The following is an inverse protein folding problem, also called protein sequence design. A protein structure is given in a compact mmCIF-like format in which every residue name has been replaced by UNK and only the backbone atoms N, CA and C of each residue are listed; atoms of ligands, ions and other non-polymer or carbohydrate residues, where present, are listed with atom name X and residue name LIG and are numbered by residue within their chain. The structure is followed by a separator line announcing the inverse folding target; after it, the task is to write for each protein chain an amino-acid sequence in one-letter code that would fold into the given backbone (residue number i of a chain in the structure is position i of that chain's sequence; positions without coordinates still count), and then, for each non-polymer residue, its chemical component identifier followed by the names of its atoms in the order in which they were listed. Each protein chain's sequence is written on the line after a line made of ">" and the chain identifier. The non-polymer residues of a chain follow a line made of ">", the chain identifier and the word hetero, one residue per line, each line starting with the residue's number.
data_IF_900009007963
#
_entry.id   IF_900009007963
#
_cell.length_a   1.000
_cell.length_b   1.000
_cell.length_c   1.000
_cell.angle_alpha   90.00
_cell.angle_beta   90.00
_cell.angle_gamma   90.00
#
_symmetry.space_group_name_H-M   'P 1'
#
loop_
_entity.id
_entity.type
_entity.pdbx_description
1 polymer ?
#
# COMPACT_ATOMS: atom_id res chain seq x y z
N UNK A 1 1.19 0.52 9.72
CA UNK A 1 0.31 -0.56 10.24
C UNK A 1 -0.74 -1.01 9.29
N UNK A 2 -1.62 0.21 9.62
CA UNK A 2 -3.33 0.47 9.07
C UNK A 2 -3.52 0.12 8.07
N UNK A 3 -2.56 1.42 7.17
CA UNK A 3 -3.11 1.21 5.80
C UNK A 3 -2.81 0.10 5.03
N UNK A 4 -1.99 -0.76 5.11
CA UNK A 4 -1.94 -2.10 4.32
C UNK A 4 -2.61 -3.03 5.28
N UNK A 5 -3.20 -3.02 6.65
CA UNK A 5 -4.03 -3.74 7.08
C UNK A 5 -5.24 -3.44 6.48
N UNK A 6 -5.25 -2.31 6.23
CA UNK A 6 -6.62 -2.10 5.54
C UNK A 6 -6.51 -2.20 3.81
N UNK A 7 -6.02 -2.60 3.20
CA UNK A 7 -5.61 -2.98 1.80
C UNK A 7 -6.31 -4.48 1.87
N UNK A 8 -5.62 -5.30 2.83
CA UNK A 8 -6.31 -6.53 3.11
C UNK A 8 -7.61 -6.56 3.48
N UNK A 9 -8.18 -5.93 4.00
CA UNK A 9 -9.82 -5.39 4.45
C UNK A 9 -10.61 -5.63 2.96
N UNK A 10 -9.61 -4.29 2.35
CA UNK A 10 -10.64 -4.20 1.18
C UNK A 10 -10.84 -5.61 0.16
N UNK A 11 -10.18 -6.86 0.47
CA UNK A 11 -10.84 -7.94 -0.14
C UNK A 11 -11.83 -9.08 0.03
N UNK A 12 -12.33 -8.42 1.42
CA UNK A 12 -13.41 -9.37 2.45
C UNK A 12 -14.35 -9.13 2.23
N UNK A 13 -14.68 -8.64 0.73
CA UNK A 13 -16.66 -8.83 0.90
C UNK A 13 -16.94 -6.95 0.89
N UNK A 14 -18.17 -7.05 0.56
CA UNK A 14 -18.56 -5.93 0.72
C UNK A 14 -20.46 -5.73 0.82
N UNK A 15 -20.81 -4.71 1.01
CA UNK A 15 -22.65 -4.85 0.87
C UNK A 15 -23.01 -6.15 -0.32
N UNK A 16 -22.53 -5.93 -1.78
CA UNK A 16 -23.04 -6.70 -2.82
C UNK A 16 -21.93 -7.56 -3.53
N UNK A 17 -21.06 -7.91 -2.43
CA UNK A 17 -19.69 -8.73 -3.77
C UNK A 17 -19.36 -9.43 -2.20
N UNK A 18 -19.56 -10.80 -1.96
CA UNK A 18 -19.40 -11.78 -1.55
C UNK A 18 -17.05 -11.74 -0.97
N UNK A 19 -16.88 -12.34 0.24
CA UNK A 19 -15.90 -12.55 0.72
C UNK A 19 -14.87 -13.59 -0.75
N UNK A 20 -14.05 -12.50 -1.03
CA UNK A 20 -12.94 -13.22 -2.33
C UNK A 20 -13.81 -12.73 -3.95
N UNK A 21 -15.18 -13.10 -3.69
CA UNK A 21 -15.84 -12.84 -5.04
C UNK A 21 -15.59 -12.07 -5.87
N UNK A 22 -14.53 -10.70 -5.20
CA UNK A 22 -14.07 -9.72 -6.13
C UNK A 22 -13.14 -10.44 -7.19
N UNK A 23 -11.64 -11.34 -6.25
CA UNK A 23 -11.38 -12.42 -7.20
C UNK A 23 -11.84 -13.41 -8.09
N UNK A 24 -12.69 -13.29 -7.59
CA UNK A 24 -12.97 -14.84 -8.58
C UNK A 24 -13.83 -14.18 -9.84
N UNK A 25 -14.63 -13.26 -9.70
CA UNK A 25 -15.06 -12.09 -11.19
C UNK A 25 -14.00 -11.69 -11.45
N UNK A 26 -13.38 -11.09 -11.46
CA UNK A 26 -12.27 -10.87 -12.13
C UNK A 26 -11.25 -11.64 -12.95
N UNK A 27 -11.13 -13.31 -12.01
CA UNK A 27 -9.90 -14.23 -12.62
C UNK A 27 -11.00 -15.08 -13.53
N UNK A 28 -12.44 -15.71 -13.30
CA UNK A 28 -12.93 -16.25 -14.20
C UNK A 28 -13.29 -15.48 -15.72
N UNK A 29 -13.00 -14.67 -15.59
CA UNK A 29 -13.34 -13.35 -16.60
C UNK A 29 -11.63 -13.62 -17.76
N UNK A 30 -10.71 -13.98 -16.85
CA UNK A 30 -9.14 -14.35 -17.63
C UNK A 30 -8.59 -12.53 -17.23
N UNK A 31 -9.05 -12.09 -16.54
CA UNK A 31 -8.29 -10.87 -15.69
C UNK A 31 -7.74 -11.34 -14.62
N UNK A 32 -7.03 -10.70 -13.87
CA UNK A 32 -6.13 -10.71 -12.77
C UNK A 32 -6.27 -9.07 -11.95
N UNK A 33 -6.11 -9.15 -10.54
CA UNK A 33 -6.72 -8.60 -9.87
C UNK A 33 -5.28 -8.72 -8.66
N UNK A 34 -4.65 -7.22 -8.06
CA UNK A 34 -3.93 -7.21 -6.79
C UNK A 34 -4.00 -5.94 -6.05
N UNK A 35 -3.07 -5.85 -4.58
CA UNK A 35 -3.16 -4.29 -4.62
C UNK A 35 -1.34 -3.89 -3.90
N UNK A 36 -1.36 -2.67 -3.86
CA UNK A 36 -0.33 -2.52 -2.53
C UNK A 36 -0.45 -1.45 -2.08
N UNK A 37 0.22 -1.00 -0.71
CA UNK A 37 0.41 0.11 0.04
C UNK A 37 2.15 0.09 0.10
N UNK A 38 2.34 1.60 -0.11
CA UNK A 38 3.43 2.27 0.54
C UNK A 38 3.48 3.24 1.25
N UNK A 39 4.56 4.36 1.17
CA UNK A 39 4.39 4.75 2.05
C UNK A 39 3.32 6.31 2.16
N UNK A 40 2.89 6.63 1.16
CA UNK A 40 2.00 7.77 0.69
C UNK A 40 0.43 7.28 0.53
N UNK A 41 0.68 6.28 -0.29
CA UNK A 41 -0.62 5.47 -1.06
C UNK A 41 -0.98 3.85 -1.13
N UNK A 42 -2.24 3.76 -1.09
CA UNK A 42 -2.43 2.42 -1.67
C UNK A 42 -3.32 2.25 -2.67
N UNK A 43 -2.59 1.35 -3.51
CA UNK A 43 -3.19 1.33 -4.96
C UNK A 43 -4.05 0.10 -5.09
N UNK A 44 -4.86 -0.24 -5.98
CA UNK A 44 -5.93 -1.32 -6.10
C UNK A 44 -6.15 -1.22 -7.74
N UNK A 45 -5.43 -2.48 -8.38
CA UNK A 45 -5.33 -2.61 -9.43
C UNK A 45 -6.18 -3.56 -10.41
N UNK A 46 -6.62 -3.44 -10.96
CA UNK A 46 -7.32 -4.94 -12.21
C UNK A 46 -6.88 -4.50 -13.64
N UNK A 47 -6.85 -6.09 -14.25
CA UNK A 47 -6.58 -6.22 -15.71
C UNK A 47 -7.65 -7.09 -16.02
N UNK A 48 -8.53 -7.07 -16.81
CA UNK A 48 -9.59 -7.80 -17.65
C UNK A 48 -10.12 -7.40 -19.26
N UNK A 49 -10.62 -8.26 -19.65
CA UNK A 49 -11.13 -7.47 -21.23
C UNK A 49 -11.95 -6.64 -21.32
N UNK A 50 -11.57 -6.03 -22.16
CA UNK A 50 -12.74 -4.34 -22.46
C UNK A 50 -13.86 -4.69 -21.98
N UNK A 51 -14.77 -5.70 -22.44
CA UNK A 51 -16.25 -5.94 -22.09
C UNK A 51 -16.59 -5.95 -20.52
N UNK A 52 -15.66 -5.66 -19.72
CA UNK A 52 -16.12 -5.84 -18.02
C UNK A 52 -15.33 -4.43 -17.82
N UNK A 53 -15.27 -3.46 -18.04
CA UNK A 53 -14.83 -2.63 -17.51
C UNK A 53 -15.27 -1.65 -16.76
N UNK A 54 -17.22 -2.03 -17.10
CA UNK A 54 -18.27 -1.22 -16.35
C UNK A 54 -18.01 -2.04 -14.90
N UNK A 55 -18.23 -3.19 -15.27
CA UNK A 55 -18.09 -4.21 -13.87
C UNK A 55 -16.64 -3.79 -13.13
N UNK A 56 -15.73 -3.76 -13.69
CA UNK A 56 -14.61 -3.44 -13.06
C UNK A 56 -14.71 -1.91 -11.90
N UNK A 57 -15.40 -1.14 -12.64
CA UNK A 57 -15.88 0.07 -11.63
C UNK A 57 -16.61 -0.10 -11.27
N UNK A 58 -17.80 -0.91 -11.04
CA UNK A 58 -19.08 -1.20 -10.17
C UNK A 58 -18.27 -1.83 -9.01
N UNK A 59 -17.47 -2.83 -8.86
CA UNK A 59 -16.47 -3.44 -8.19
C UNK A 59 -15.57 -2.53 -7.27
N UNK A 60 -15.05 -1.31 -7.61
CA UNK A 60 -14.08 -0.71 -7.13
C UNK A 60 -14.94 0.30 -5.78
N UNK A 61 -16.73 1.07 -6.99
CA UNK A 61 -16.92 1.70 -6.72
C UNK A 61 -18.33 1.10 -4.91
N UNK A 62 -18.30 -0.10 -5.25
CA UNK A 62 -18.94 -1.07 -4.64
C UNK A 62 -18.41 -1.17 -3.20
N UNK A 63 -17.07 -1.43 -3.49
CA UNK A 63 -16.04 -1.40 -1.88
C UNK A 63 -15.54 -0.17 -1.71
N UNK A 64 -15.23 0.63 -1.98
CA UNK A 64 -15.49 2.25 -1.66
C UNK A 64 -16.85 2.69 -0.96
N UNK A 65 -18.01 2.52 -1.07
CA UNK A 65 -18.95 3.16 -1.12
C UNK A 65 -19.75 1.77 0.05
N UNK A 66 -19.65 0.57 0.34
CA UNK A 66 -20.31 -0.16 1.43
C UNK A 66 -19.62 -1.31 1.89
N UNK A 67 -17.89 -0.98 1.67
CA UNK A 67 -17.07 -1.70 2.60
C UNK A 67 -17.65 -1.87 4.34
N UNK A 68 -18.16 -1.08 4.85
CA UNK A 68 -18.44 -1.14 6.21
C UNK A 68 -19.42 -2.38 6.28
N UNK A 69 -20.98 -2.33 5.34
CA UNK A 69 -21.61 -3.26 5.17
C UNK A 69 -21.47 -4.63 5.69
N UNK A 70 -20.18 -5.45 5.03
CA UNK A 70 -19.41 -6.42 5.28
C UNK A 70 -18.48 -6.82 5.75
N UNK A 71 -18.23 -5.60 6.55
CA UNK A 71 -17.13 -5.34 7.64
C UNK A 71 -17.51 -6.74 9.23
N UNK A 72 -16.96 -7.22 9.43
CA UNK A 72 -17.19 -8.33 10.77
C UNK A 72 -16.12 -8.50 11.62
N UNK A 73 -15.86 -8.70 13.03
CA UNK A 73 -15.00 -8.77 13.64
C UNK A 73 -14.57 -10.10 13.28
N UNK A 74 -14.91 -10.66 12.79
CA UNK A 74 -14.50 -12.32 12.56
C UNK A 74 -13.34 -12.18 11.31
N UNK A 75 -13.97 -11.23 10.69
CA UNK A 75 -13.05 -10.83 9.21
C UNK A 75 -11.52 -9.91 9.82
N UNK A 76 -12.23 -8.71 10.28
CA UNK A 76 -10.95 -8.38 11.06
C UNK A 76 -9.89 -9.28 12.08
N UNK A 77 -10.44 -10.16 12.31
CA UNK A 77 -9.29 -10.98 12.78
C UNK A 77 -8.32 -11.43 12.45
N UNK A 78 -9.50 -12.19 11.29
CA UNK A 78 -8.47 -13.32 10.28
C UNK A 78 -7.56 -12.57 9.44
N UNK A 79 -8.04 -11.46 8.95
CA UNK A 79 -6.99 -10.35 7.94
C UNK A 79 -6.06 -10.01 9.07
N UNK A 80 -5.46 -9.18 10.35
CA UNK A 80 -5.06 -9.10 11.96
C UNK A 80 -3.91 -10.43 11.46
N UNK A 81 -4.49 -11.52 11.59
CA UNK A 81 -3.54 -12.66 11.48
C UNK A 81 -2.91 -13.24 10.37
N UNK A 82 -3.69 -12.53 9.37
CA UNK A 82 -2.66 -12.91 7.87
C UNK A 82 -1.69 -11.90 7.63
N UNK A 83 -1.88 -10.42 8.18
CA UNK A 83 -0.60 -9.52 7.95
C UNK A 83 0.26 -10.11 9.34
N UNK A 84 0.09 -10.28 10.50
CA UNK A 84 1.39 -10.85 11.07
C UNK A 84 2.07 -11.84 10.73
N UNK A 85 1.03 -13.13 9.83
CA UNK A 85 2.14 -14.30 8.96
C UNK A 85 2.61 -13.75 8.30
N UNK A 86 2.46 -12.90 7.12
CA UNK A 86 2.79 -11.86 6.29
C UNK A 86 3.94 -11.39 6.69
N UNK A 87 4.59 -10.93 7.88
CA UNK A 87 5.34 -10.20 8.09
C UNK A 87 6.27 -11.09 8.69
N UNK A 88 6.02 -11.89 9.54
CA UNK A 88 6.82 -13.23 9.73
C UNK A 88 7.65 -13.93 8.64
N UNK A 89 6.64 -14.24 7.61
CA UNK A 89 7.00 -15.01 6.38
C UNK A 89 7.95 -14.25 5.92
N UNK A 90 7.86 -12.82 5.49
CA UNK A 90 9.05 -11.89 4.32
C UNK A 90 9.50 -11.00 5.22
N UNK A 91 9.56 -10.99 6.37
CA UNK A 91 10.42 -9.83 7.30
C UNK A 91 11.27 -10.93 8.06
N UNK A 92 10.67 -11.33 9.23
CA UNK A 92 11.07 -11.60 10.55
C UNK A 92 12.30 -13.16 10.26
N UNK A 93 11.47 -13.89 9.72
CA UNK A 93 12.00 -15.25 9.09
C UNK A 93 12.68 -15.65 7.52
N UNK A 94 12.90 -14.18 7.11
CA UNK A 94 13.88 -14.27 5.67
C UNK A 94 15.39 -13.24 6.14
N UNK A 95 16.34 -14.52 5.61
CA UNK A 95 17.83 -13.54 5.47
C UNK A 95 17.87 -11.81 4.96
N UNK A 96 18.33 -11.33 5.72
CA UNK A 96 18.54 -10.05 5.42
C UNK A 96 16.90 -9.09 5.68
N UNK A 97 15.66 -10.20 5.92
CA UNK A 97 14.38 -9.44 5.94
C UNK A 97 14.08 -7.93 6.89
N UNK A 98 14.66 -8.24 7.77
CA UNK A 98 14.87 -6.69 8.65
C UNK A 98 15.76 -5.61 8.44
N UNK A 99 16.19 -5.57 7.26
CA UNK A 99 17.13 -4.39 6.66
C UNK A 99 16.92 -3.33 6.62
N UNK A 100 15.38 -3.18 5.82
CA UNK A 100 14.66 -2.33 5.58
C UNK A 100 13.97 -1.27 6.60
N UNK A 101 13.48 -1.93 7.68
CA UNK A 101 12.74 -1.91 8.92
C UNK A 101 14.12 -0.78 9.69
N UNK A 102 15.26 -1.43 9.61
CA UNK A 102 16.28 -0.91 10.27
C UNK A 102 16.61 0.50 9.69
N UNK A 103 16.77 0.29 8.84
CA UNK A 103 17.40 1.32 7.78
C UNK A 103 16.06 2.58 7.87
N UNK A 104 14.73 2.49 7.53
CA UNK A 104 13.87 3.26 7.79
C UNK A 104 13.86 4.25 9.29
N UNK A 105 13.93 2.85 10.48
CA UNK A 105 14.05 3.43 11.63
C UNK A 105 15.42 4.66 11.94
N UNK A 106 16.14 4.11 11.29
CA UNK A 106 17.90 5.03 11.33
C UNK A 106 17.47 6.39 10.71
N UNK A 107 17.25 6.17 9.48
CA UNK A 107 17.08 7.67 8.64
C UNK A 107 16.19 8.29 9.08
N UNK A 108 14.94 8.23 8.95
CA UNK A 108 13.75 8.25 9.01
C UNK A 108 13.26 8.13 10.51
N UNK A 109 14.22 8.58 11.43
CA UNK A 109 14.11 8.91 12.93
C UNK A 109 12.87 10.58 13.57
N UNK A 110 11.71 9.88 14.26
CA UNK A 110 10.40 11.46 13.92
C UNK A 110 10.04 11.27 13.07
N UNK A 111 9.90 10.63 11.84
CA UNK A 111 9.15 10.88 10.45
C UNK A 111 8.46 10.24 10.23
N UNK A 112 7.27 10.05 9.44
CA UNK A 112 6.38 9.27 9.06
C UNK A 112 6.80 8.22 8.34
N UNK A 113 7.91 8.35 7.86
CA UNK A 113 8.51 7.07 6.99
C UNK A 113 9.59 5.92 8.01
N UNK A 114 9.77 6.78 9.33
CA UNK A 114 10.50 5.63 10.45
C UNK A 114 10.11 3.99 10.75
N UNK A 115 9.06 3.70 9.84
CA UNK A 115 8.33 2.38 9.74
C UNK A 115 8.19 2.19 8.32
N UNK A 116 7.77 0.96 7.91
CA UNK A 116 7.74 0.00 7.03
C UNK A 116 5.97 -0.06 6.78
N UNK A 117 6.03 0.12 5.55
CA UNK A 117 4.27 0.15 5.35
C UNK A 117 3.48 -1.28 6.15
N UNK A 118 3.93 -2.82 6.42
CA UNK A 118 3.67 -3.78 7.04
C UNK A 118 3.59 -3.17 8.49
N UNK A 119 3.95 -2.07 9.24
CA UNK A 119 4.28 -1.47 10.41
C UNK A 119 4.92 -3.22 11.33
N UNK A 120 4.28 -2.74 12.84
CA UNK A 120 4.98 -3.71 13.86
C UNK A 120 3.53 -4.61 13.99
N UNK A 121 4.01 -5.80 14.68
CA UNK A 121 3.33 -6.51 15.19
C UNK A 121 2.32 -6.12 16.37
N UNK A 122 3.05 -5.49 17.33
CA UNK A 122 2.47 -5.32 18.90
C UNK A 122 1.19 -3.86 18.51
N UNK A 123 1.36 -2.88 17.08
CA UNK A 123 0.75 -2.13 16.57
C UNK A 123 -0.40 -2.84 16.26
N UNK A 124 -0.75 -3.80 15.60
CA UNK A 124 -1.68 -4.87 14.97
C UNK A 124 -2.61 -5.59 16.32
N UNK A 125 -1.76 -6.04 17.31
CA UNK A 125 -2.01 -6.49 18.54
C UNK A 125 -2.87 -5.34 19.72
N UNK A 126 -2.66 -4.24 19.33
CA UNK A 126 -3.58 -3.36 20.07
C UNK A 126 -4.88 -2.81 18.93
N UNK A 127 -4.66 -2.70 17.66
CA UNK A 127 -5.87 -2.39 16.83
C UNK A 127 -6.81 -2.86 17.16
N UNK A 128 -8.40 -2.26 17.28
CA UNK A 128 -9.63 -2.55 17.40
C UNK A 128 -10.51 -2.46 16.00
N UNK A 129 -11.06 -3.51 15.93
CA UNK A 129 -12.21 -3.14 15.27
C UNK A 129 -13.12 -1.59 14.27
N UNK A 130 -13.00 -1.09 15.69
CA UNK A 130 -13.40 0.25 15.76
C UNK A 130 -12.14 1.53 15.04
N UNK A 131 -10.94 1.07 15.17
CA UNK A 131 -10.08 2.09 15.09
C UNK A 131 -10.21 1.60 13.35
N UNK A 132 -10.02 0.43 12.67
CA UNK A 132 -9.96 -0.02 11.45
C UNK A 132 -11.19 0.74 10.44
N UNK A 133 -12.31 0.81 11.40
CA UNK A 133 -13.85 1.16 11.03
C UNK A 133 -13.41 2.79 10.42
N UNK A 134 -12.70 3.35 11.82
CA UNK A 134 -12.57 4.98 11.65
C UNK A 134 -11.35 5.48 10.87
N UNK A 135 -10.93 4.06 10.30
CA UNK A 135 -9.65 4.67 9.24
C UNK A 135 -10.46 4.98 7.80
N UNK A 136 -11.03 3.66 7.97
CA UNK A 136 -11.76 3.95 6.55
C UNK A 136 -12.49 4.77 6.43
N UNK A 137 -13.29 5.24 7.37
CA UNK A 137 -14.56 6.82 7.51
C UNK A 137 -13.29 7.72 6.88
N UNK A 138 -12.43 8.05 7.55
CA UNK A 138 -11.58 9.28 7.36
C UNK A 138 -10.71 9.09 6.25
N UNK A 139 -9.99 7.80 5.68
CA UNK A 139 -9.38 8.37 4.42
C UNK A 139 -9.73 7.87 3.24
N UNK A 140 -11.15 7.12 3.09
CA UNK A 140 -11.52 6.09 1.91
C UNK A 140 -12.46 6.96 1.48
N UNK A 141 -12.77 7.94 0.85
CA UNK A 141 -13.73 8.77 0.34
C UNK A 141 -13.39 9.29 -0.87
N UNK A 142 -14.37 9.66 -2.38
CA UNK A 142 -13.77 9.99 -3.96
C UNK A 142 -13.33 10.84 -3.62
N UNK A 143 -13.29 12.21 -1.62
CA UNK A 143 -12.28 13.11 -2.24
C UNK A 143 -11.11 12.54 -2.33
N UNK A 144 -10.70 11.91 -1.66
CA UNK A 144 -9.08 11.42 -1.49
C UNK A 144 -8.21 10.02 -2.30
N UNK A 145 -9.40 10.02 -3.28
CA UNK A 145 -9.23 8.67 -3.93
C UNK A 145 -8.90 9.21 -6.04
N UNK A 146 -8.08 8.67 -6.27
CA UNK A 146 -7.75 8.80 -7.98
C UNK A 146 -8.21 7.56 -8.51
N UNK A 147 -8.98 7.73 -9.45
CA UNK A 147 -9.69 6.46 -10.42
C UNK A 147 -8.94 6.54 -12.25
N UNK A 148 -8.26 5.69 -12.26
CA UNK A 148 -7.55 5.40 -13.95
C UNK A 148 -8.05 4.51 -14.71
N UNK A 149 -8.24 5.16 -16.16
CA UNK A 149 -9.02 3.23 -16.71
C UNK A 149 -8.03 3.78 -17.73
N UNK A 150 -7.33 2.87 -18.21
CA UNK A 150 -6.67 2.53 -19.41
C UNK A 150 -6.72 1.31 -20.20
N UNK A 151 -6.59 1.35 -21.71
CA UNK A 151 -7.00 0.43 -22.54
C UNK A 151 -8.18 0.44 -23.66
N UNK A 152 -8.42 -0.32 -24.02
CA UNK A 152 -9.70 -0.65 -25.18
C UNK A 152 -10.98 -0.20 -24.89
N UNK A 153 -10.96 1.09 -24.38
CA UNK A 153 -12.39 1.84 -23.88
C UNK A 153 -12.81 3.09 -24.26
N UNK A 154 -13.83 3.65 -24.63
CA UNK A 154 -14.31 4.30 -24.51
C UNK A 154 -14.72 5.73 -23.52
N UNK A 155 -13.83 6.72 -23.73
CA UNK A 155 -13.59 7.65 -22.39
C UNK A 155 -15.14 7.97 -21.89
N UNK A 156 -16.17 7.91 -22.70
CA UNK A 156 -17.85 9.05 -22.67
C UNK A 156 -17.88 8.01 -21.82
N UNK A 157 -17.80 6.67 -22.28
CA UNK A 157 -18.89 5.76 -21.43
C UNK A 157 -18.22 5.11 -19.95
N UNK A 158 -17.05 5.29 -20.00
CA UNK A 158 -16.37 5.25 -18.44
C UNK A 158 -16.73 6.55 -17.76
N UNK A 159 -16.67 7.98 -18.34
CA UNK A 159 -17.30 8.56 -17.67
C UNK A 159 -19.00 8.74 -16.47
N UNK A 160 -20.05 7.45 -18.20
CA UNK A 160 -21.12 8.10 -17.34
C UNK A 160 -20.74 6.29 -16.25
N UNK A 161 -19.94 5.30 -16.19
CA UNK A 161 -19.77 4.42 -15.76
C UNK A 161 -19.55 5.11 -14.44
N UNK A 162 -18.05 5.91 -14.32
CA UNK A 162 -17.70 6.70 -12.88
C UNK A 162 -18.55 7.64 -12.07
N UNK A 163 -19.73 8.08 -13.40
CA UNK A 163 -20.64 9.16 -12.54
C UNK A 163 -21.93 8.74 -11.83
N UNK A 164 -22.20 7.17 -12.34
CA UNK A 164 -23.25 5.98 -12.12
C UNK A 164 -22.85 5.92 -10.86
N UNK A 165 -22.00 5.29 -10.61
CA UNK A 165 -21.10 4.29 -9.45
C UNK A 165 -20.23 4.96 -8.68
N UNK A 166 -19.55 6.20 -8.70
CA UNK A 166 -18.74 6.89 -7.69
C UNK A 166 -19.76 7.88 -7.32
N UNK A 167 -20.64 8.75 -7.95
CA UNK A 167 -21.24 10.02 -7.69
C UNK A 167 -22.22 10.14 -6.43
N UNK A 168 -22.70 8.87 -6.03
CA UNK A 168 -23.25 9.01 -4.71
C UNK A 168 -22.50 8.55 -3.50
N UNK A 169 -21.08 8.28 -3.62
CA UNK A 169 -20.65 7.96 -2.13
C UNK A 169 -20.28 9.07 -1.55
N UNK A 170 -20.30 9.17 -0.27
CA UNK A 170 -20.29 9.91 0.40
C UNK A 170 -18.86 10.12 0.58
N UNK A 171 -18.30 11.32 0.68
CA UNK A 171 -16.97 12.26 1.07
C UNK A 171 -16.39 11.80 2.40
N UNK A 172 -15.20 11.81 2.30
CA UNK A 172 -14.56 11.33 3.70
C UNK A 172 -14.40 12.96 4.10
N UNK A 173 -13.98 13.47 5.27
CA UNK A 173 -13.56 14.63 5.78
C UNK A 173 -12.54 14.80 4.99
N UNK A 174 -12.11 16.19 4.57
CA UNK A 174 -11.30 17.11 4.01
C UNK A 174 -9.70 16.62 4.31
N UNK A 175 -8.65 15.70 3.32
CA UNK A 175 -7.51 15.54 3.61
C UNK A 175 -6.25 16.46 3.84
N UNK A 176 -5.68 17.08 4.63
CA UNK A 176 -4.81 18.03 4.32
C UNK A 176 -3.22 16.89 4.37
N UNK A 177 -2.48 17.44 3.00
CA UNK A 177 -1.17 16.48 3.01
C UNK A 177 -0.68 17.87 4.32
N UNK A 178 0.47 16.54 4.38
CA UNK A 178 1.23 17.07 5.41
C UNK A 178 2.88 16.92 4.98
N UNK A 179 3.59 17.83 4.68
CA UNK A 179 4.77 17.88 3.89
C UNK A 179 5.98 17.91 4.83
N UNK A 180 6.56 16.31 5.48
CA UNK A 180 7.22 16.54 6.83
C UNK A 180 8.49 16.86 6.20
N UNK A 181 9.36 17.23 7.11
CA UNK A 181 10.41 17.98 6.98
C UNK A 181 11.71 16.67 6.41
N UNK A 182 12.69 16.98 5.39
CA UNK A 182 13.49 15.80 4.95
C UNK A 182 14.24 15.68 6.36
N UNK A 183 14.62 14.48 6.20
CA UNK A 183 15.80 14.17 7.73
C UNK A 183 16.89 14.63 7.40
N UNK A 184 17.44 15.26 8.77
CA UNK A 184 18.76 15.95 8.44
C UNK A 184 19.74 14.99 9.29
N UNK A 185 21.11 14.18 8.72
CA UNK A 185 21.50 13.42 9.64
C UNK A 185 22.86 14.43 10.18
N UNK A 186 23.02 14.89 10.93
CA UNK A 186 24.05 16.00 11.71
C UNK A 186 25.74 15.01 11.84
N UNK A 187 25.75 13.86 12.08
CA UNK A 187 26.56 12.23 11.82
C UNK A 187 26.52 11.43 10.97
N UNK A 188 27.50 10.80 10.89
CA UNK A 188 27.47 9.58 10.07
C UNK A 188 27.05 8.31 11.33
N UNK A 189 25.94 7.54 10.67
CA UNK A 189 25.53 6.48 11.83
C UNK A 189 25.93 5.17 11.68
N UNK A 190 25.75 4.35 12.14
CA UNK A 190 26.42 2.96 12.36
C UNK A 190 25.86 2.01 13.02
N UNK A 191 24.92 1.00 12.21
CA UNK A 191 24.40 0.24 12.65
C UNK A 191 25.15 -1.08 12.36
N UNK A 192 24.89 -1.72 13.48
CA UNK A 192 25.39 -3.21 13.03
C UNK A 192 24.39 -4.43 13.95
N UNK A 193 23.72 -5.14 12.99
CA UNK A 193 22.78 -6.38 13.83
C UNK A 193 23.46 -7.76 13.44
N UNK A 194 22.98 -8.64 13.94
CA UNK A 194 23.54 -10.08 13.71
C UNK A 194 21.89 -10.72 13.06
N UNK A 195 22.36 -11.35 12.22
CA UNK A 195 21.38 -12.75 11.70
C UNK A 195 21.66 -13.65 11.59
N UNK A 196 20.53 -14.91 10.96
CA UNK A 196 21.29 -15.89 10.75
C UNK A 196 21.11 -16.09 8.94
N UNK A 197 22.40 -15.24 8.40
CA UNK A 197 22.58 -15.11 6.97
C UNK A 197 23.88 -16.01 6.17
N UNK A 198 24.06 -16.41 5.37
CA UNK A 198 25.28 -17.00 4.60
C UNK A 198 26.34 -15.85 4.43
N UNK A 199 26.12 -15.27 4.19
CA UNK A 199 27.12 -13.97 4.02
C UNK A 199 26.61 -12.83 4.36
N UNK A 200 28.10 -11.70 5.21
CA UNK A 200 27.43 -10.59 5.54
C UNK A 200 26.92 -9.60 4.74
N UNK A 201 26.40 -8.62 4.96
CA UNK A 201 26.06 -7.33 4.21
C UNK A 201 25.91 -6.27 4.51
N UNK A 202 27.19 -5.34 3.58
CA UNK A 202 27.01 -3.74 4.36
C UNK A 202 25.89 -3.14 2.89
N UNK A 203 25.59 -2.18 3.79
CA UNK A 203 24.75 -1.21 3.23
C UNK A 203 25.52 0.21 3.65
N UNK A 204 25.01 1.17 2.55
CA UNK A 204 25.19 2.30 2.49
C UNK A 204 24.05 2.99 2.18
N UNK A 205 23.24 4.17 2.82
CA UNK A 205 22.10 4.63 2.74
C UNK A 205 22.59 6.09 2.96
N UNK A 206 22.03 7.21 1.97
CA UNK A 206 21.79 8.13 2.15
C UNK A 206 21.02 8.73 1.86
N UNK A 207 20.02 9.64 2.92
CA UNK A 207 18.36 10.46 2.71
C UNK A 207 19.31 11.85 1.33
N UNK A 208 17.96 11.16 0.48
CA UNK A 208 18.45 12.12 -0.84
C UNK A 208 17.14 13.20 -1.00
N UNK A 209 16.88 13.70 -2.43
CA UNK A 209 15.41 14.64 -2.85
C UNK A 209 14.63 13.56 -2.89
N UNK A 210 13.21 14.21 -2.65
CA UNK A 210 11.76 13.34 -3.09
C UNK A 210 11.89 12.78 -4.48
N UNK A 211 10.79 12.17 -4.79
CA UNK A 211 10.45 11.19 -5.95
C UNK A 211 10.15 12.49 -7.14
N UNK A 212 10.37 12.46 -8.43
CA UNK A 212 10.06 13.29 -8.78
C UNK A 212 10.64 14.50 -8.46
N UNK A 213 12.14 14.57 -8.36
CA UNK A 213 12.46 15.90 -7.99
C UNK A 213 13.66 15.68 -9.54
N UNK A 214 14.23 17.01 -9.96
CA UNK A 214 14.23 17.19 -11.12
C UNK A 214 16.03 16.53 -11.07
N UNK A 215 16.64 16.32 -9.87
CA UNK A 215 18.52 15.66 -9.94
C UNK A 215 17.60 14.23 -9.54
N UNK A 216 16.63 13.45 -9.51
CA UNK A 216 16.00 12.24 -9.11
C UNK A 216 17.18 11.20 -10.18
N UNK A 217 16.87 11.40 -11.32
CA UNK A 217 17.25 10.55 -12.51
C UNK A 217 18.96 10.60 -12.21
N UNK A 218 19.59 11.57 -12.06
CA UNK A 218 21.10 11.78 -12.06
C UNK A 218 21.52 11.17 -10.74
N UNK A 219 21.02 10.90 -9.40
CA UNK A 219 20.84 10.58 -7.83
C UNK A 219 21.02 8.88 -8.35
N UNK A 220 20.17 8.32 -9.04
CA UNK A 220 19.47 7.34 -9.55
C UNK A 220 20.58 6.39 -10.15
N UNK A 221 21.29 7.19 -11.59
CA UNK A 221 22.52 7.25 -11.98
C UNK A 221 23.42 6.77 -11.32
N UNK A 222 24.10 7.70 -10.15
CA UNK A 222 24.95 7.78 -9.98
C UNK A 222 25.06 6.94 -8.45
N UNK A 223 23.60 5.89 -7.93
CA UNK A 223 23.93 4.80 -6.98
C UNK A 223 24.08 3.61 -8.03
N UNK A 224 23.46 3.73 -8.92
CA UNK A 224 23.75 2.64 -10.06
C UNK A 224 25.12 2.15 -10.29
N UNK A 225 26.28 3.40 -10.61
CA UNK A 225 27.78 3.43 -10.71
C UNK A 225 28.44 2.97 -9.99
N UNK A 226 27.80 3.58 -7.99
CA UNK A 226 28.55 3.00 -7.13
C UNK A 226 28.69 1.96 -6.34
N UNK A 227 27.12 1.24 -6.33
CA UNK A 227 26.46 -0.04 -6.05
C UNK A 227 25.80 -0.91 -6.56
N UNK A 228 25.73 -0.76 -8.08
CA UNK A 228 24.91 -1.34 -9.00
C UNK A 228 25.65 -2.18 -9.55
N UNK A 229 25.22 -3.84 -9.63
CA UNK A 229 26.21 -4.55 -9.73
C UNK A 229 27.37 -5.38 -9.73
N UNK A 230 27.83 -6.03 -11.32
CA UNK A 230 29.52 -6.83 -10.70
C UNK A 230 30.26 -5.78 -11.16
N UNK A 231 30.32 -4.39 -11.72
CA UNK A 231 30.97 -3.79 -12.40
C UNK A 231 30.84 -2.26 -11.51
N UNK A 232 30.26 -1.88 -10.64
CA UNK A 232 30.36 -1.05 -9.80
C UNK A 232 31.69 -0.50 -9.06
N UNK A 233 31.90 0.45 -8.61
CA UNK A 233 32.81 0.90 -8.20
C UNK A 233 33.08 0.61 -6.53
#
# INVERSE_FOLDING_TARGET
>A
GFAHFFEHMMFQGSKNVADEEHFKIIGEAGGTNNAYTSFDKTVYHQTAPSNLAETMLWLEADRMGTLLEGFTQKKFENQRDAVKNEKRQRYDNQPYGMVNEILFKTLYANHPYEWTPIGFVDDLDIATYEDLRNFFLRWYGPNNATVVVSGDVNPEDVKIWVEKYFGGIQKCPDVRNVYPKKPQLSMDLYVTTTDNIYAPLTMFAFPTVQEFHPDEAALDILAEIIGGGNNSI
#
